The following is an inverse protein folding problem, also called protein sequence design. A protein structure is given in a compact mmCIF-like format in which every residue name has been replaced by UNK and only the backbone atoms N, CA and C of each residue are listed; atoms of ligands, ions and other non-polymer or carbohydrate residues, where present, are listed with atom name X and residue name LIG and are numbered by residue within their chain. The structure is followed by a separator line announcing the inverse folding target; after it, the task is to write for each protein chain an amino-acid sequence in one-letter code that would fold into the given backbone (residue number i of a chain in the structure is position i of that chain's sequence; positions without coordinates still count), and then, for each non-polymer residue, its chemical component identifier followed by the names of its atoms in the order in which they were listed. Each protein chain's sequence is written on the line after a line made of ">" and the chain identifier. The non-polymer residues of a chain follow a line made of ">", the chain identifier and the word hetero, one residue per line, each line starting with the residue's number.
data_IF_251040895285
#
_entry.id   IF_251040895285
#
_cell.length_a   1.000
_cell.length_b   1.000
_cell.length_c   1.000
_cell.angle_alpha   90.00
_cell.angle_beta   90.00
_cell.angle_gamma   90.00
#
_symmetry.space_group_name_H-M   'P 1'
#
loop_
_entity.id
_entity.type
_entity.pdbx_description
1 polymer ?
#
# COMPACT_ATOMS: atom_id res chain seq x y z
N UNK A 1 13.44 1.34 -12.04
CA UNK A 1 11.71 1.37 -11.50
C UNK A 1 11.13 2.47 -12.11
N UNK A 2 10.17 2.05 -12.88
CA UNK A 2 9.42 3.63 -13.91
C UNK A 2 8.40 3.71 -12.82
N UNK A 3 8.17 4.67 -13.05
CA UNK A 3 6.85 5.58 -12.64
C UNK A 3 6.25 6.21 -13.22
N UNK A 4 4.85 5.97 -13.34
CA UNK A 4 3.93 6.37 -14.02
C UNK A 4 3.03 7.05 -13.49
N UNK A 5 1.92 8.06 -14.60
CA UNK A 5 0.89 8.86 -13.68
C UNK A 5 0.02 7.48 -14.03
N UNK A 6 -1.37 7.86 -13.11
CA UNK A 6 -2.38 6.80 -12.95
C UNK A 6 -2.91 6.83 -14.00
N UNK A 7 -3.07 7.84 -14.94
CA UNK A 7 -3.86 7.83 -16.83
C UNK A 7 -2.93 6.99 -17.48
N UNK A 8 -1.88 6.49 -17.37
CA UNK A 8 -1.08 6.15 -18.02
C UNK A 8 -1.85 4.29 -18.92
N UNK A 9 -1.83 4.24 -19.89
CA UNK A 9 -2.01 2.97 -20.77
C UNK A 9 -1.85 1.87 -19.45
N UNK A 10 -2.92 1.17 -19.33
CA UNK A 10 -2.37 -0.55 -18.95
C UNK A 10 -1.25 -0.97 -19.21
N UNK A 11 -1.07 -1.35 -20.75
CA UNK A 11 -0.30 -1.91 -21.26
C UNK A 11 0.93 -1.78 -21.00
N UNK A 12 1.30 -0.10 -20.63
CA UNK A 12 2.57 -0.26 -20.18
C UNK A 12 2.94 -0.65 -18.76
N UNK A 13 2.07 -0.38 -17.93
CA UNK A 13 2.11 -0.75 -16.48
C UNK A 13 2.79 -2.27 -16.48
N UNK A 14 1.44 -2.95 -17.50
CA UNK A 14 2.31 -4.95 -17.78
C UNK A 14 3.54 -5.05 -17.95
N UNK A 15 4.22 -4.41 -18.82
CA UNK A 15 5.39 -4.51 -19.98
C UNK A 15 6.30 -3.73 -18.26
N UNK A 16 6.34 -3.07 -17.94
CA UNK A 16 6.85 -2.51 -16.27
C UNK A 16 7.18 -3.62 -15.74
N UNK A 17 6.32 -3.85 -15.52
CA UNK A 17 5.99 -5.17 -14.08
C UNK A 17 6.37 -6.55 -14.31
N UNK A 18 6.21 -6.55 -15.84
CA UNK A 18 7.20 -8.37 -17.11
C UNK A 18 8.87 -7.64 -16.75
N UNK A 19 9.15 -6.80 -17.24
CA UNK A 19 10.25 -6.31 -17.57
C UNK A 19 11.48 -6.01 -16.15
N UNK A 20 10.39 -5.21 -15.06
CA UNK A 20 11.32 -5.22 -13.94
C UNK A 20 10.94 -5.16 -12.85
N UNK A 21 9.42 -6.28 -12.63
CA UNK A 21 8.86 -6.97 -11.40
C UNK A 21 8.46 -5.83 -10.61
N UNK A 22 8.55 -4.94 -10.92
CA UNK A 22 7.80 -3.69 -9.86
C UNK A 22 8.10 -1.91 -10.87
N UNK A 23 7.10 -1.18 -10.34
CA UNK A 23 6.50 -0.07 -10.87
C UNK A 23 6.45 0.60 -9.96
N UNK A 24 6.14 2.29 -9.77
CA UNK A 24 5.52 3.06 -9.41
C UNK A 24 4.28 4.01 -10.03
N UNK A 25 2.92 3.43 -8.98
CA UNK A 25 1.98 4.71 -10.28
C UNK A 25 1.74 6.03 -9.50
N UNK A 26 1.68 6.63 -9.73
CA UNK A 26 1.74 8.00 -8.94
C UNK A 26 -0.28 8.67 -9.13
N UNK A 27 -0.74 9.51 -8.36
CA UNK A 27 -1.62 9.80 -8.07
C UNK A 27 -2.62 8.77 -7.84
N UNK A 28 -2.86 7.46 -7.31
CA UNK A 28 -3.57 6.61 -7.08
C UNK A 28 -4.32 7.09 -6.04
N UNK A 29 -4.09 8.05 -5.30
CA UNK A 29 -5.14 9.12 -4.32
C UNK A 29 -4.96 10.28 -4.59
N UNK A 30 -6.21 11.40 -4.70
CA UNK A 30 -6.22 12.41 -4.53
C UNK A 30 -5.73 12.83 -2.77
N UNK A 31 -5.20 14.21 -2.86
CA UNK A 31 -4.55 14.69 -2.23
C UNK A 31 -5.52 14.78 -0.87
N UNK A 32 -6.70 14.58 -0.63
CA UNK A 32 -7.72 14.50 0.50
C UNK A 32 -7.93 13.54 1.16
N UNK A 33 -7.84 12.51 0.27
CA UNK A 33 -8.21 10.96 0.23
C UNK A 33 -7.22 10.39 1.13
N UNK A 34 -5.87 10.79 0.63
CA UNK A 34 -3.99 10.51 1.05
C UNK A 34 -3.97 11.14 2.30
N UNK A 35 -4.46 12.31 2.60
CA UNK A 35 -4.18 12.80 4.03
C UNK A 35 -5.04 12.35 5.21
N UNK A 36 -6.30 11.88 4.82
CA UNK A 36 -7.11 11.14 5.45
C UNK A 36 -6.77 9.98 6.01
N UNK A 37 -6.30 8.59 5.21
CA UNK A 37 -5.95 8.09 5.18
C UNK A 37 -4.67 7.82 6.17
N UNK A 38 -4.08 9.29 5.84
CA UNK A 38 -2.54 8.86 6.67
C UNK A 38 -3.01 9.29 8.10
N UNK A 39 -3.94 10.34 8.09
CA UNK A 39 -4.40 10.62 10.07
C UNK A 39 -5.00 9.37 10.58
N UNK A 40 -5.63 8.48 9.79
CA UNK A 40 -6.15 7.59 10.23
C UNK A 40 -4.85 6.47 10.74
N UNK A 41 -3.56 6.35 9.58
CA UNK A 41 -2.75 5.67 10.42
C UNK A 41 -2.08 6.01 10.70
N UNK A 42 -1.79 7.34 11.07
CA UNK A 42 -0.75 7.77 12.17
C UNK A 42 -2.01 7.76 13.57
N UNK A 43 -2.87 7.93 13.48
CA UNK A 43 -3.72 7.90 14.89
C UNK A 43 -3.49 6.24 15.57
N UNK A 44 -3.65 5.35 14.81
CA UNK A 44 -3.43 3.94 14.82
C UNK A 44 -2.02 4.06 15.46
N UNK A 45 -1.29 4.32 14.73
CA UNK A 45 0.52 3.74 14.96
C UNK A 45 1.19 4.50 15.95
N UNK A 46 -0.17 5.87 16.58
CA UNK A 46 0.54 6.15 18.02
C UNK A 46 -0.13 5.42 19.30
N UNK A 47 -0.65 4.24 19.08
CA UNK A 47 -1.49 3.48 20.10
C UNK A 47 -0.66 1.89 19.73
N UNK A 48 0.98 1.51 18.99
CA UNK A 48 1.12 0.67 18.91
C UNK A 48 2.87 0.88 19.34
N UNK A 49 3.42 -0.32 19.75
CA UNK A 49 4.39 -0.20 20.08
C UNK A 49 5.40 -0.43 18.72
N UNK A 50 7.02 0.05 18.73
CA UNK A 50 7.42 -0.74 18.29
C UNK A 50 8.58 -1.79 17.98
N UNK A 51 8.63 -2.70 16.77
CA UNK A 51 9.35 -3.83 17.35
C UNK A 51 8.10 -4.68 17.15
N UNK A 52 8.06 -6.07 17.03
CA UNK A 52 6.99 -7.22 17.08
C UNK A 52 6.14 -7.28 18.46
N UNK A 53 4.59 -6.80 18.14
CA UNK A 53 4.25 -7.41 19.38
C UNK A 53 3.89 -8.57 19.85
N UNK A 54 4.82 -10.02 19.99
CA UNK A 54 4.91 -10.86 19.99
C UNK A 54 5.21 -11.77 19.01
N UNK A 55 4.75 -13.48 18.44
CA UNK A 55 5.12 -14.07 17.84
C UNK A 55 6.53 -14.81 17.64
N UNK A 56 6.77 -15.44 16.37
CA UNK A 56 8.00 -16.16 16.28
C UNK A 56 9.14 -15.07 16.48
N UNK A 57 10.25 -15.81 17.43
CA UNK A 57 11.46 -14.89 17.18
C UNK A 57 12.22 -14.22 15.87
N UNK A 58 12.09 -14.94 14.72
CA UNK A 58 12.23 -14.54 14.16
C UNK A 58 11.94 -12.98 12.98
N UNK A 59 10.44 -12.49 13.65
CA UNK A 59 10.13 -11.18 13.47
C UNK A 59 10.59 -10.24 13.93
N UNK A 60 11.48 -10.05 14.86
CA UNK A 60 12.04 -9.21 15.79
C UNK A 60 13.42 -8.85 14.71
N UNK A 61 14.08 -10.10 13.97
CA UNK A 61 15.27 -10.34 12.62
C UNK A 61 14.52 -9.50 11.19
N UNK A 62 13.35 -9.79 10.91
CA UNK A 62 12.59 -9.41 10.04
C UNK A 62 12.49 -8.28 10.12
N UNK A 63 11.70 -7.45 10.96
CA UNK A 63 10.86 -6.39 11.47
C UNK A 63 11.80 -5.12 11.87
N UNK A 64 13.08 -5.54 12.30
CA UNK A 64 13.49 -5.04 13.50
C UNK A 64 12.59 -3.92 14.81
N UNK A 65 13.50 -3.77 15.32
CA UNK A 65 13.14 -2.81 16.57
C UNK A 65 11.93 -1.33 16.70
N UNK A 66 12.29 -0.83 15.08
CA UNK A 66 11.76 0.57 15.35
C UNK A 66 10.88 0.76 14.13
N UNK A 67 10.31 -0.90 13.86
CA UNK A 67 9.36 -0.86 12.82
C UNK A 67 8.18 -1.05 13.26
N UNK A 68 6.95 -0.01 13.35
CA UNK A 68 5.25 -0.40 14.03
C UNK A 68 5.00 -1.19 12.56
N UNK A 69 4.00 -2.30 13.23
CA UNK A 69 3.46 -3.04 12.31
C UNK A 69 2.23 -3.25 12.86
N UNK A 70 0.92 -2.88 12.05
CA UNK A 70 -0.43 -3.51 12.11
C UNK A 70 -1.65 -3.68 11.03
N UNK A 71 -2.50 -4.54 11.11
CA UNK A 71 -3.88 -4.60 10.19
C UNK A 71 -4.49 -4.38 10.53
N UNK A 72 -5.47 -4.51 9.40
CA UNK A 72 -6.88 -3.97 9.48
C UNK A 72 -7.08 -2.54 9.59
N UNK A 73 -6.51 -2.02 8.44
CA UNK A 73 -7.03 -0.62 7.50
C UNK A 73 -7.83 -0.12 7.28
N UNK A 74 -8.44 -1.15 6.75
CA UNK A 74 -10.17 -1.24 6.57
C UNK A 74 -11.24 -0.80 7.91
N UNK A 75 -10.90 -1.23 8.70
CA UNK A 75 -11.44 -0.88 9.84
C UNK A 75 -10.89 0.80 10.31
N UNK A 76 -9.95 1.42 9.86
CA UNK A 76 -9.47 2.48 10.62
C UNK A 76 -10.04 4.18 9.81
N UNK A 77 -10.12 3.47 8.34
CA UNK A 77 -10.46 4.25 7.03
C UNK A 77 -11.27 3.86 5.78
N UNK A 78 -12.28 4.12 5.66
CA UNK A 78 -13.22 3.85 4.43
C UNK A 78 -12.46 4.52 3.06
N UNK A 79 -11.54 5.41 3.16
CA UNK A 79 -10.34 5.38 1.85
C UNK A 79 -9.90 4.63 1.19
N UNK A 80 -9.37 3.51 2.70
CA UNK A 80 -8.56 2.03 2.32
C UNK A 80 -9.92 1.29 0.97
N UNK A 81 -11.18 1.04 1.29
CA UNK A 81 -12.01 0.73 -0.05
C UNK A 81 -11.86 1.41 -1.17
N UNK A 82 -11.91 2.55 -0.83
CA UNK A 82 -11.90 3.18 -2.25
C UNK A 82 -10.89 3.19 -2.73
N UNK A 83 -9.05 2.55 -2.18
CA UNK A 83 -8.33 2.41 -2.87
C UNK A 83 -8.11 0.72 -3.73
N UNK A 84 -8.51 -0.17 -2.51
CA UNK A 84 -9.22 -1.27 -2.80
C UNK A 84 -10.09 -1.82 -4.82
N UNK A 85 -11.14 -0.60 -4.64
CA UNK A 85 -11.96 -0.65 -5.79
C UNK A 85 -11.26 0.01 -6.72
N UNK A 86 -10.20 0.51 -6.56
CA UNK A 86 -9.40 1.22 -7.93
C UNK A 86 -9.60 0.56 -9.23
N UNK A 87 -10.08 0.81 -10.10
CA UNK A 87 -10.01 0.75 -11.80
C UNK A 87 -8.56 -0.06 -12.54
N UNK A 88 -7.69 0.99 -11.82
CA UNK A 88 -6.58 0.57 -12.30
C UNK A 88 -5.85 -0.22 -11.27
N UNK A 89 -5.89 -0.92 -10.21
CA UNK A 89 -5.52 -1.69 -9.16
C UNK A 89 -6.09 -3.22 -9.97
N UNK A 90 -7.39 -3.50 -9.59
CA UNK A 90 -8.67 -4.14 -10.74
C UNK A 90 -8.28 -4.45 -12.13
N UNK A 91 -7.67 -3.45 -13.21
CA UNK A 91 -7.59 -3.90 -14.26
C UNK A 91 -5.96 -4.66 -14.36
N UNK A 92 -4.84 -4.24 -13.37
CA UNK A 92 -3.36 -4.97 -13.27
C UNK A 92 -3.86 -6.22 -12.83
N UNK A 93 -4.77 -6.29 -11.78
CA UNK A 93 -5.27 -7.93 -11.17
C UNK A 93 -5.69 -8.52 -12.36
N UNK A 94 -6.60 -8.35 -12.66
CA UNK A 94 -7.39 -9.06 -14.11
C UNK A 94 -6.41 -9.07 -14.99
N UNK A 95 -5.31 -8.66 -15.11
CA UNK A 95 -4.28 -9.14 -16.29
C UNK A 95 -3.05 -10.27 -15.91
N UNK A 96 -3.37 -9.93 -14.58
CA UNK A 96 -2.08 -10.87 -13.82
C UNK A 96 -2.39 -12.00 -13.14
N UNK A 97 -3.77 -12.39 -12.95
CA UNK A 97 -4.16 -13.66 -11.86
C UNK A 97 -5.49 -14.33 -12.52
#
# INVERSE_FOLDING_TARGET
>A
MDRFPKATARSAFIEALSRDGALIIEGMLDPIRLEALRASIQAEAALRAAGPEGGPRYWQTFHGANTKRFTGIGLLSEVFFDLLEDEVLAGIADALL
#
